data_IF_614794926332
#
_entry.id   IF_614794926332
#
_cell.length_a   1.000
_cell.length_b   1.000
_cell.length_c   1.000
_cell.angle_alpha   90.00
_cell.angle_beta   90.00
_cell.angle_gamma   90.00
#
_symmetry.space_group_name_H-M   'P 1'
#
loop_
_entity.id
_entity.type
_entity.pdbx_description
1 polymer ?
#
# COMPACT_ATOMS: atom_id res chain seq x y z
N UNK A 1 5.63 28.91 -18.29
CA UNK A 1 4.25 28.13 -18.19
C UNK A 1 4.81 26.75 -17.67
N UNK A 2 3.45 25.93 -17.14
CA UNK A 2 3.71 24.70 -16.85
C UNK A 2 2.39 23.95 -16.69
N UNK A 3 2.25 22.98 -17.85
CA UNK A 3 1.58 21.68 -17.53
C UNK A 3 0.91 21.38 -16.25
N UNK A 4 -0.50 21.80 -15.42
CA UNK A 4 -1.03 20.96 -14.26
C UNK A 4 -2.15 19.41 -14.96
N UNK A 5 -1.61 18.91 -14.90
CA UNK A 5 -2.84 17.85 -15.18
C UNK A 5 -3.52 17.14 -13.52
N UNK A 6 -4.90 17.17 -14.06
CA UNK A 6 -5.47 17.28 -12.48
C UNK A 6 -6.52 15.84 -13.03
N UNK A 7 -6.57 14.92 -12.00
CA UNK A 7 -7.67 13.84 -11.94
C UNK A 7 -6.48 12.62 -12.93
N UNK A 8 -5.45 12.26 -12.89
CA UNK A 8 -4.81 12.21 -13.65
C UNK A 8 -5.15 9.84 -13.94
N UNK A 9 -5.30 9.62 -15.05
CA UNK A 9 -5.50 8.43 -15.44
C UNK A 9 -4.94 7.79 -16.31
N UNK A 10 -4.63 6.18 -16.53
CA UNK A 10 -3.96 5.74 -17.36
C UNK A 10 -4.09 6.10 -18.49
N UNK A 11 -5.07 7.11 -19.15
CA UNK A 11 -5.37 7.12 -20.77
C UNK A 11 -4.77 8.15 -21.24
N UNK A 12 -4.25 8.80 -20.11
CA UNK A 12 -3.17 10.28 -20.00
C UNK A 12 -1.77 9.77 -20.03
N UNK A 13 -1.25 8.19 -20.42
CA UNK A 13 0.33 7.86 -21.01
C UNK A 13 0.31 8.55 -22.13
N UNK A 14 1.39 8.71 -22.15
CA UNK A 14 1.97 9.21 -24.12
C UNK A 14 3.34 10.20 -23.69
N UNK A 15 3.45 10.66 -24.86
CA UNK A 15 4.33 11.45 -25.43
C UNK A 15 3.46 13.08 -24.96
N UNK A 16 4.10 14.37 -24.33
CA UNK A 16 4.18 14.69 -24.17
C UNK A 16 5.03 16.29 -24.99
N UNK A 17 4.52 17.38 -25.90
CA UNK A 17 5.46 18.02 -26.06
C UNK A 17 5.54 19.32 -25.36
N UNK A 18 6.82 20.22 -25.13
CA UNK A 18 6.67 21.28 -24.54
C UNK A 18 7.41 22.31 -25.32
N UNK A 19 6.52 22.84 -26.46
CA UNK A 19 7.31 23.78 -27.42
C UNK A 19 6.96 25.36 -26.74
N UNK A 20 8.35 26.45 -27.22
CA UNK A 20 8.29 27.40 -27.06
C UNK A 20 8.68 28.10 -28.28
N UNK A 21 8.18 29.06 -28.71
CA UNK A 21 8.39 29.85 -30.09
C UNK A 21 8.64 31.58 -29.38
N UNK A 22 9.96 31.89 -29.87
CA UNK A 22 10.39 33.22 -29.59
C UNK A 22 11.41 34.30 -30.87
N UNK A 23 10.49 34.90 -31.02
CA UNK A 23 11.34 35.49 -32.49
C UNK A 23 12.68 36.94 -31.57
N UNK A 24 13.70 36.98 -32.52
CA UNK A 24 13.90 36.30 -33.90
C UNK A 24 14.60 34.71 -33.68
N UNK A 25 14.69 34.24 -32.61
CA UNK A 25 15.14 32.99 -32.09
C UNK A 25 14.56 31.50 -32.59
N UNK A 26 13.49 31.45 -32.96
CA UNK A 26 12.64 30.48 -33.40
C UNK A 26 12.05 29.56 -32.29
N UNK A 27 11.84 28.30 -32.75
CA UNK A 27 10.91 27.03 -31.68
C UNK A 27 12.27 26.55 -31.46
N UNK A 28 11.87 26.12 -29.98
CA UNK A 28 12.55 24.90 -29.49
C UNK A 28 11.32 24.06 -28.62
N UNK A 29 11.40 22.82 -28.84
CA UNK A 29 10.93 21.60 -28.35
C UNK A 29 11.33 20.93 -27.88
N UNK A 30 10.86 20.24 -26.32
CA UNK A 30 11.57 19.05 -25.44
C UNK A 30 9.95 18.10 -24.98
N UNK A 31 10.63 16.90 -25.33
CA UNK A 31 9.53 15.86 -25.39
C UNK A 31 9.58 15.00 -24.27
N UNK A 32 8.60 14.91 -22.83
CA UNK A 32 8.49 14.37 -22.04
C UNK A 32 7.32 13.01 -22.23
N UNK A 33 7.75 11.70 -21.84
CA UNK A 33 7.04 10.61 -21.54
C UNK A 33 6.64 10.66 -20.12
N UNK A 34 5.54 11.09 -20.48
CA UNK A 34 4.38 10.61 -19.24
C UNK A 34 3.99 8.87 -19.10
N UNK A 35 4.14 8.16 -18.00
CA UNK A 35 3.89 6.99 -17.52
C UNK A 35 3.04 6.97 -16.38
N UNK A 36 1.61 6.70 -16.68
CA UNK A 36 0.58 6.41 -15.33
C UNK A 36 0.40 5.16 -14.94
N UNK A 37 0.67 4.51 -14.12
CA UNK A 37 0.28 3.56 -13.24
C UNK A 37 -0.49 3.33 -12.63
N UNK A 38 -1.47 2.00 -13.40
CA UNK A 38 -2.61 1.64 -12.36
C UNK A 38 -2.14 1.08 -11.05
N UNK A 39 -3.25 1.83 -10.18
CA UNK A 39 -3.02 1.04 -8.41
C UNK A 39 -3.25 -0.30 -8.90
N UNK A 40 -1.62 -0.82 -9.04
CA UNK A 40 -2.07 -2.76 -8.75
C UNK A 40 -2.12 -3.46 -7.80
N UNK A 41 -3.49 -3.56 -7.39
CA UNK A 41 -3.64 -4.46 -5.73
C UNK A 41 -3.03 -5.68 -5.96
N UNK A 42 -2.45 -6.16 -5.27
CA UNK A 42 -2.41 -7.49 -5.43
C UNK A 42 -2.60 -8.34 -4.15
N UNK A 43 -3.02 -10.05 -4.66
CA UNK A 43 -3.86 -10.51 -3.85
C UNK A 43 -3.31 -11.65 -3.84
N UNK A 44 -3.13 -12.15 -2.00
CA UNK A 44 -2.36 -13.41 -1.48
C UNK A 44 -3.08 -14.00 -0.61
N UNK A 45 -3.07 -15.15 -0.44
CA UNK A 45 -3.56 -16.10 0.39
C UNK A 45 -2.31 -16.87 1.26
N UNK A 46 -2.37 -16.53 2.67
CA UNK A 46 -1.34 -17.21 3.94
C UNK A 46 -2.27 -17.66 4.83
N UNK A 47 -1.14 -18.81 4.98
CA UNK A 47 -1.82 -20.46 5.80
C UNK A 47 -1.25 -20.11 6.52
N UNK A 48 -1.70 -20.45 7.77
CA UNK A 48 -1.17 -20.18 9.22
C UNK A 48 -1.74 -21.52 10.39
N UNK A 49 -1.46 -21.86 11.02
CA UNK A 49 -1.44 -22.87 12.57
C UNK A 49 -2.49 -21.71 13.52
N UNK A 50 -3.02 -22.63 13.85
CA UNK A 50 -3.93 -21.89 15.36
C UNK A 50 -2.78 -21.46 16.43
N UNK A 51 -2.74 -20.30 17.31
CA UNK A 51 -1.56 -20.32 18.27
C UNK A 51 -0.53 -20.17 18.09
N UNK A 52 -0.16 -19.59 16.66
CA UNK A 52 1.08 -19.25 15.45
C UNK A 52 1.16 -17.79 15.57
N UNK A 53 2.23 -17.31 15.48
CA UNK A 53 2.69 -15.65 14.75
C UNK A 53 2.46 -16.05 13.31
N UNK A 54 1.40 -14.74 12.83
CA UNK A 54 1.08 -14.81 11.60
C UNK A 54 1.92 -13.63 11.27
N UNK A 55 2.91 -13.73 10.04
CA UNK A 55 3.52 -12.56 9.46
C UNK A 55 2.68 -12.45 7.86
N UNK A 56 2.33 -11.30 7.93
CA UNK A 56 1.52 -10.69 6.66
C UNK A 56 2.90 -9.40 6.35
N UNK A 57 3.87 -10.02 5.07
CA UNK A 57 4.12 -8.63 4.37
C UNK A 57 3.23 -7.97 3.58
N UNK A 58 4.00 -6.60 3.80
CA UNK A 58 3.32 -5.79 3.09
C UNK A 58 3.72 -5.46 1.55
N UNK A 59 4.55 -5.84 1.12
CA UNK A 59 5.13 -5.86 -0.38
C UNK A 59 5.78 -7.10 -0.46
N UNK A 60 6.16 -7.78 -1.51
CA UNK A 60 6.91 -8.93 -1.53
C UNK A 60 8.38 -8.36 -1.59
N UNK A 61 9.60 -9.31 -1.21
CA UNK A 61 10.87 -8.98 -1.21
C UNK A 61 11.49 -8.91 -2.66
N UNK A 62 10.81 -8.71 -3.69
CA UNK A 62 11.42 -8.75 -5.36
C UNK A 62 11.38 -7.08 -5.84
N UNK A 63 11.03 -6.00 -4.46
CA UNK A 63 11.59 -4.52 -4.04
C UNK A 63 12.66 -4.51 -2.95
N UNK A 64 13.76 -4.27 -3.99
CA UNK A 64 15.08 -3.88 -3.15
C UNK A 64 15.07 -2.58 -2.35
N UNK A 65 13.49 -1.76 -2.76
CA UNK A 65 13.42 -0.66 -2.11
C UNK A 65 13.45 -0.84 -0.06
N UNK A 66 13.74 0.21 0.76
CA UNK A 66 13.79 0.30 1.75
C UNK A 66 12.49 0.57 2.04
N UNK A 67 11.33 -0.02 2.17
CA UNK A 67 10.10 0.88 2.46
C UNK A 67 9.84 0.92 3.73
N UNK A 68 10.58 0.83 4.88
CA UNK A 68 10.38 0.77 6.39
C UNK A 68 10.13 2.30 6.57
N UNK A 69 10.41 2.96 5.81
CA UNK A 69 10.02 4.78 6.03
C UNK A 69 8.62 5.28 5.02
N UNK A 70 8.50 4.59 4.37
CA UNK A 70 6.70 5.14 3.45
C UNK A 70 5.90 5.16 4.32
N UNK A 71 5.20 6.23 4.07
CA UNK A 71 3.65 6.30 5.07
C UNK A 71 2.73 4.94 5.03
N UNK A 72 2.34 4.32 5.48
CA UNK A 72 1.46 3.35 5.04
C UNK A 72 0.17 3.27 6.13
N UNK A 73 -1.00 2.25 5.87
CA UNK A 73 -1.85 2.14 6.52
C UNK A 73 -2.08 0.34 6.36
N UNK A 74 -2.35 -0.08 7.66
CA UNK A 74 -3.01 -1.93 7.21
C UNK A 74 -4.53 -1.79 7.88
N UNK A 75 -5.30 -2.55 7.11
CA UNK A 75 -6.69 -2.60 7.48
C UNK A 75 -6.77 -4.25 7.65
N UNK A 76 -7.83 -4.17 8.16
CA UNK A 76 -9.10 -5.62 8.35
C UNK A 76 -9.97 -5.20 7.48
N UNK A 77 -10.73 -6.29 6.77
CA UNK A 77 -12.44 -6.50 5.95
C UNK A 77 -12.56 -7.37 7.21
N UNK A 78 -13.97 -7.11 7.61
CA UNK A 78 -15.08 -7.80 8.15
C UNK A 78 -16.75 -7.73 7.76
N UNK A 79 -17.16 -7.97 7.32
CA UNK A 79 -18.36 -7.79 7.11
C UNK A 79 -18.94 -7.41 5.86
N UNK A 80 -18.34 -6.72 4.99
CA UNK A 80 -17.37 -6.26 4.01
C UNK A 80 -17.58 -4.36 4.77
N UNK A 81 -17.11 -4.78 6.22
CA UNK A 81 -16.79 -3.17 6.47
C UNK A 81 -15.14 -3.34 6.81
N UNK A 82 -14.51 -2.35 5.98
CA UNK A 82 -12.94 -2.22 6.64
C UNK A 82 -12.77 -1.10 7.53
N UNK A 83 -11.59 -1.79 8.50
CA UNK A 83 -11.37 -0.75 9.89
C UNK A 83 -9.81 -0.99 9.83
N UNK A 84 -9.38 -0.24 9.53
CA UNK A 84 -7.79 0.65 9.85
C UNK A 84 -7.45 0.04 11.84
N UNK A 85 -6.35 -0.78 11.46
CA UNK A 85 -5.35 -1.47 12.66
C UNK A 85 -4.01 -0.54 12.89
N UNK A 86 -3.43 -0.29 11.88
CA UNK A 86 -2.33 0.03 12.11
C UNK A 86 -1.85 1.07 11.33
N UNK A 87 -1.68 2.87 11.27
CA UNK A 87 -0.83 3.80 10.19
C UNK A 87 -0.05 3.93 10.90
N UNK A 88 0.86 4.03 10.03
CA UNK A 88 2.63 4.68 10.00
C UNK A 88 2.75 5.68 9.19
N UNK A 89 3.49 7.16 9.90
CA UNK A 89 3.63 8.16 9.31
C UNK A 89 5.43 8.57 8.89
N UNK A 90 5.96 8.82 8.06
CA UNK A 90 7.68 8.63 7.84
C UNK A 90 8.55 8.93 8.85
N UNK A 91 8.01 10.24 9.62
CA UNK A 91 8.76 10.48 10.83
C UNK A 91 7.72 10.76 12.06
N UNK A 92 6.80 9.77 12.32
CA UNK A 92 5.96 9.07 13.38
C UNK A 92 6.13 7.59 13.85
N UNK A 93 6.04 7.25 15.30
CA UNK A 93 5.90 5.91 15.54
C UNK A 93 4.35 5.19 14.72
N UNK A 94 4.46 4.21 14.97
CA UNK A 94 3.23 3.29 13.94
C UNK A 94 1.83 3.53 15.24
N UNK A 95 0.88 4.17 14.73
CA UNK A 95 -0.49 4.52 15.54
C UNK A 95 -1.54 3.42 15.44
N UNK A 96 -1.35 2.36 17.00
CA UNK A 96 -2.27 1.19 16.64
C UNK A 96 -3.61 2.29 16.96
N UNK A 97 -5.04 1.56 16.00
CA UNK A 97 -6.25 1.98 16.46
C UNK A 97 -7.02 0.76 17.33
N UNK A 98 -7.20 0.92 18.29
CA UNK A 98 -7.98 0.48 19.66
C UNK A 98 -9.51 -0.08 18.71
N UNK A 99 -9.96 0.20 18.02
CA UNK A 99 -11.01 0.24 17.27
C UNK A 99 -11.83 -0.74 17.52
N UNK A 100 -11.34 -1.94 17.68
CA UNK A 100 -11.78 -3.28 17.96
C UNK A 100 -10.95 -3.91 19.28
N UNK A 101 -11.83 -4.29 19.93
CA UNK A 101 -11.24 -5.62 21.02
C UNK A 101 -10.84 -7.16 20.74
N UNK A 102 -11.14 -7.04 19.17
CA UNK A 102 -10.65 -8.13 18.65
C UNK A 102 -8.95 -8.36 18.49
N UNK A 103 -8.21 -7.40 18.18
CA UNK A 103 -6.79 -6.93 17.55
C UNK A 103 -6.55 -6.08 18.72
N UNK A 104 -6.83 -5.11 19.18
CA UNK A 104 -5.65 -4.21 19.71
C UNK A 104 -4.54 -4.74 20.66
N UNK A 105 -4.63 -5.73 21.04
CA UNK A 105 -2.97 -6.37 21.86
C UNK A 105 -3.01 -7.72 20.62
N UNK A 106 -2.85 -8.09 20.01
CA UNK A 106 -1.99 -9.10 19.10
C UNK A 106 -1.05 -8.89 17.75
N UNK A 107 -1.81 -7.32 17.26
CA UNK A 107 -1.26 -6.86 16.10
C UNK A 107 -0.37 -6.14 16.26
N UNK A 108 0.95 -5.90 15.87
CA UNK A 108 2.02 -5.52 16.27
C UNK A 108 2.72 -4.98 14.75
N UNK A 109 3.48 -4.10 14.17
CA UNK A 109 4.14 -4.07 13.30
C UNK A 109 5.61 -4.63 13.42
N UNK A 110 6.23 -5.25 12.57
CA UNK A 110 6.75 -5.53 12.24
C UNK A 110 8.45 -5.08 11.55
N UNK A 111 9.48 -5.78 11.49
CA UNK A 111 10.40 -5.22 10.19
C UNK A 111 9.80 -5.14 8.42
N UNK A 112 10.06 -4.09 8.03
CA UNK A 112 9.85 -3.85 6.83
C UNK A 112 8.18 -3.66 6.54
N UNK A 113 7.55 -3.01 7.54
CA UNK A 113 6.17 -3.08 7.94
C UNK A 113 5.17 -4.25 7.57
N UNK A 114 5.86 -5.50 8.27
CA UNK A 114 5.17 -6.52 8.27
C UNK A 114 4.09 -6.61 9.24
N UNK A 115 2.88 -6.88 9.14
CA UNK A 115 1.98 -7.02 10.12
C UNK A 115 2.37 -8.13 10.61
N UNK A 116 2.13 -8.51 11.91
CA UNK A 116 2.39 -9.45 13.04
C UNK A 116 1.02 -9.86 13.57
N UNK A 117 0.33 -10.53 13.88
CA UNK A 117 -0.67 -10.90 14.36
C UNK A 117 -0.32 -12.46 15.85
N UNK A 118 -0.13 -12.28 16.72
CA UNK A 118 -0.34 -13.68 17.79
C UNK A 118 -1.19 -13.10 18.94
N UNK A 119 -1.52 -14.03 19.81
CA UNK A 119 -1.89 -15.50 19.05
C UNK A 119 -2.98 -15.30 17.67
N UNK A 120 -2.67 -16.28 17.07
CA UNK A 120 -3.77 -16.79 16.09
C UNK A 120 -4.71 -17.48 16.19
N UNK A 121 -5.98 -17.06 15.94
CA UNK A 121 -7.27 -17.55 16.53
C UNK A 121 -8.53 -18.12 15.19
N UNK A 122 -9.34 -18.96 15.70
CA UNK A 122 -10.05 -19.59 14.16
C UNK A 122 -11.19 -18.63 13.66
N UNK A 123 -11.50 -17.71 14.64
CA UNK A 123 -12.12 -16.49 13.86
C UNK A 123 -11.36 -15.45 13.17
N UNK A 124 -9.90 -15.42 12.88
CA UNK A 124 -8.99 -14.88 11.86
C UNK A 124 -9.13 -15.76 10.34
N UNK A 125 -9.73 -16.78 10.84
CA UNK A 125 -10.04 -17.94 9.48
C UNK A 125 -11.20 -17.12 8.39
N UNK A 126 -10.39 -16.73 7.13
CA UNK A 126 -11.26 -16.07 5.85
C UNK A 126 -10.90 -14.60 6.34
N UNK A 127 -10.25 -14.06 6.88
CA UNK A 127 -10.24 -12.75 7.20
C UNK A 127 -9.29 -12.14 6.12
N UNK A 128 -9.70 -10.62 5.59
CA UNK A 128 -8.66 -10.22 4.39
C UNK A 128 -8.04 -8.96 5.47
N UNK A 129 -6.37 -9.28 5.35
CA UNK A 129 -5.89 -8.01 5.53
C UNK A 129 -5.23 -7.46 4.31
N UNK A 130 -5.61 -5.70 4.38
CA UNK A 130 -4.76 -5.12 2.99
C UNK A 130 -3.65 -4.12 3.89
N UNK A 131 -2.64 -3.63 3.03
CA UNK A 131 -1.62 -3.34 2.79
C UNK A 131 -1.77 -1.65 2.45
N UNK A 132 -1.63 -0.67 2.90
CA UNK A 132 -1.60 0.68 1.47
C UNK A 132 -0.70 1.45 1.96
N UNK A 133 0.30 1.03 0.64
CA UNK A 133 1.97 1.99 0.96
C UNK A 133 1.72 3.42 -0.01
N UNK A 134 2.21 4.18 0.64
CA UNK A 134 1.98 5.60 0.13
C UNK A 134 3.49 5.77 -0.40
N UNK A 135 3.82 5.00 -2.02
CA UNK A 135 4.89 5.76 -2.95
C UNK A 135 4.79 7.28 -3.64
N UNK A 136 5.94 7.86 -3.26
CA UNK A 136 6.19 9.08 -4.34
C UNK A 136 5.06 10.14 -4.17
N UNK A 137 4.55 11.17 -2.66
CA UNK A 137 3.19 11.62 -3.12
C UNK A 137 1.77 11.05 -3.20
N UNK A 138 1.61 10.36 -5.06
CA UNK A 138 0.84 10.40 -5.19
C UNK A 138 0.56 8.69 -5.84
N UNK A 139 1.62 7.69 -5.56
CA UNK A 139 1.11 6.40 -5.77
C UNK A 139 0.41 5.11 -4.81
N UNK A 140 -0.51 5.24 -4.75
CA UNK A 140 -0.86 3.51 -3.55
C UNK A 140 -0.53 2.63 -4.30
N UNK A 141 0.08 1.89 -3.38
CA UNK A 141 0.51 0.47 -4.07
C UNK A 141 -0.78 0.08 -2.27
N UNK A 142 -1.47 -1.27 -3.27
CA UNK A 142 -2.12 -2.44 -2.10
C UNK A 142 -1.97 -3.52 -2.70
N UNK A 143 -2.05 -3.77 -1.10
CA UNK A 143 -1.95 -5.66 -1.04
C UNK A 143 -2.69 -6.27 -1.01
N UNK A 144 -3.72 -7.23 -0.45
CA UNK A 144 -4.64 -8.44 0.03
C UNK A 144 -4.00 -9.53 0.39
N UNK A 145 -4.35 -9.63 1.43
CA UNK A 145 -3.62 -11.10 1.82
C UNK A 145 -4.77 -11.81 2.29
N UNK A 146 -5.72 -12.67 2.19
CA UNK A 146 -6.63 -13.77 2.77
C UNK A 146 -6.04 -14.52 3.72
N UNK A 147 -6.35 -15.01 4.49
CA UNK A 147 -6.06 -16.14 6.07
C UNK A 147 -6.65 -17.27 5.88
N UNK A 148 -6.15 -18.35 5.75
CA UNK A 148 -6.63 -19.73 6.14
C UNK A 148 -5.61 -20.43 7.58
N UNK A 149 -6.81 -20.29 8.35
CA UNK A 149 -6.30 -21.26 9.82
C UNK A 149 -6.47 -22.49 9.93
N UNK A 150 -5.74 -23.42 9.54
CA UNK A 150 -5.56 -24.50 10.31
C UNK A 150 -5.80 -24.77 11.71
N UNK A 151 -6.75 -26.00 11.78
CA UNK A 151 -6.47 -26.19 13.56
C UNK A 151 -5.85 -27.67 13.61
N UNK A 152 -5.13 -27.91 14.86
CA UNK A 152 -4.06 -29.43 14.69
C UNK A 152 -5.21 -30.70 14.37
#
# INVERSE_FOLDING_TARGET
>A
WALQLKNVTTSLSGQYECSFATYPHGTKAANIQLIVKEEEEQHYVKEVQLNQTLEIPCLEDTTSENVSNYPLKWLVEENGRTEELVTKEPSCPAVYRNSSMLYGQRVHLGLKNTLMIFPTKIMDDGRVFSCHVVYHSETVQKSRTTLRVFGK
#
